data_IF_404973747427
#
_entry.id   IF_404973747427
#
_cell.length_a   1.000
_cell.length_b   1.000
_cell.length_c   1.000
_cell.angle_alpha   90.00
_cell.angle_beta   90.00
_cell.angle_gamma   90.00
#
_symmetry.space_group_name_H-M   'P 1'
#
loop_
_entity.id
_entity.type
_entity.pdbx_description
1 polymer ?
#
# COMPACT_ATOMS: atom_id res chain seq x y z
N UNK A 1 -4.92 67.37 -21.13
CA UNK A 1 -5.98 67.94 -20.31
C UNK A 1 -7.17 66.48 -20.45
N UNK A 2 -7.96 66.51 -19.97
CA UNK A 2 -7.89 66.34 -18.07
C UNK A 2 -8.35 65.13 -18.09
N UNK A 3 -8.05 63.86 -16.97
CA UNK A 3 -8.45 63.86 -15.64
C UNK A 3 -9.93 63.30 -15.57
N UNK A 4 -9.49 61.58 -15.16
CA UNK A 4 -10.59 60.59 -13.93
C UNK A 4 -11.58 60.24 -14.95
N UNK A 5 -12.73 59.31 -14.35
CA UNK A 5 -12.96 58.46 -13.17
C UNK A 5 -13.27 57.01 -13.75
N UNK A 6 -12.52 56.08 -12.67
CA UNK A 6 -12.78 54.68 -12.06
C UNK A 6 -14.33 53.84 -13.06
N UNK A 7 -14.52 52.94 -13.05
CA UNK A 7 -14.75 51.62 -12.13
C UNK A 7 -15.13 50.63 -12.52
N UNK A 8 -15.31 49.47 -12.39
CA UNK A 8 -15.64 48.03 -12.56
C UNK A 8 -16.71 47.51 -13.36
N UNK A 9 -16.89 46.44 -14.05
CA UNK A 9 -17.82 45.13 -13.93
C UNK A 9 -16.98 44.17 -14.71
N UNK A 10 -16.45 42.92 -14.28
CA UNK A 10 -16.65 42.01 -15.07
C UNK A 10 -17.81 41.20 -15.36
N UNK A 11 -18.47 41.16 -16.67
CA UNK A 11 -19.86 40.18 -17.34
C UNK A 11 -19.05 39.57 -17.60
N UNK A 12 -18.84 38.60 -16.88
CA UNK A 12 -19.33 37.20 -17.50
C UNK A 12 -20.34 36.57 -18.72
N UNK A 13 -19.71 36.10 -19.57
CA UNK A 13 -21.18 35.72 -20.84
C UNK A 13 -21.43 33.92 -20.38
N UNK A 14 -22.57 34.38 -19.50
CA UNK A 14 -23.09 32.68 -19.67
C UNK A 14 -23.71 32.32 -20.67
N UNK A 15 -23.29 31.12 -21.80
CA UNK A 15 -23.64 30.58 -22.71
C UNK A 15 -24.55 29.21 -22.39
N UNK A 16 -25.39 29.39 -22.75
CA UNK A 16 -26.51 28.40 -22.62
C UNK A 16 -25.90 26.19 -23.01
N UNK A 17 -26.92 25.99 -22.22
CA UNK A 17 -26.96 24.40 -22.62
C UNK A 17 -28.29 24.29 -21.45
N UNK A 18 -28.66 23.16 -22.67
CA UNK A 18 -30.25 22.86 -22.58
C UNK A 18 -30.58 21.99 -21.30
N UNK A 19 -32.04 21.77 -20.98
CA UNK A 19 -32.43 21.11 -19.64
C UNK A 19 -32.26 18.90 -20.41
N UNK A 20 -31.57 18.53 -19.60
CA UNK A 20 -32.28 17.22 -19.13
C UNK A 20 -31.25 16.73 -17.98
N UNK A 21 -31.58 15.47 -17.41
CA UNK A 21 -31.54 15.14 -15.95
C UNK A 21 -31.94 15.95 -14.62
N UNK A 22 -33.12 15.57 -14.07
CA UNK A 22 -33.49 15.56 -13.24
C UNK A 22 -32.61 14.24 -12.81
N UNK A 23 -31.60 14.24 -11.16
CA UNK A 23 -30.33 13.70 -10.67
C UNK A 23 -30.95 13.78 -9.56
N UNK A 24 -30.81 12.91 -8.47
CA UNK A 24 -30.92 13.12 -6.91
C UNK A 24 -30.06 14.19 -6.40
N UNK A 25 -30.88 15.16 -5.14
CA UNK A 25 -30.09 16.16 -5.23
C UNK A 25 -29.04 16.27 -4.13
N UNK A 26 -28.38 14.63 -3.25
CA UNK A 26 -28.00 14.05 -2.22
C UNK A 26 -26.34 14.17 -2.20
N UNK A 27 -26.09 13.87 -3.74
CA UNK A 27 -24.41 13.96 -3.90
C UNK A 27 -23.96 15.42 -3.68
N UNK A 28 -24.28 15.95 -4.74
CA UNK A 28 -23.74 17.45 -4.62
C UNK A 28 -23.92 18.35 -3.65
N UNK A 29 -24.78 18.04 -2.85
CA UNK A 29 -24.61 18.45 -1.67
C UNK A 29 -23.68 17.46 -0.38
N UNK A 30 -22.66 16.64 -0.67
CA UNK A 30 -22.04 15.93 0.25
C UNK A 30 -20.53 16.63 -0.36
N UNK A 31 -20.28 16.74 -1.47
CA UNK A 31 -19.44 17.22 -1.95
C UNK A 31 -18.99 18.79 -1.84
N UNK A 32 -19.66 19.25 -1.74
CA UNK A 32 -20.12 21.13 -1.60
C UNK A 32 -20.12 20.76 -0.32
N UNK A 33 -20.31 20.50 0.56
CA UNK A 33 -20.23 20.62 1.86
C UNK A 33 -18.95 20.23 2.71
N UNK A 34 -18.20 19.32 1.46
CA UNK A 34 -16.84 18.80 2.12
C UNK A 34 -15.46 19.89 1.33
N UNK A 35 -15.62 20.76 0.45
CA UNK A 35 -14.63 21.51 0.16
C UNK A 35 -15.39 22.40 1.29
N UNK A 36 -16.22 23.16 1.34
CA UNK A 36 -16.36 24.27 2.59
C UNK A 36 -15.98 23.81 3.80
N UNK A 37 -15.92 22.87 4.43
CA UNK A 37 -15.27 22.34 5.90
C UNK A 37 -13.84 22.03 5.59
N UNK A 38 -13.15 21.88 4.19
CA UNK A 38 -11.53 21.96 3.83
C UNK A 38 -11.20 22.96 3.99
N UNK A 39 -12.21 24.14 3.25
CA UNK A 39 -11.75 25.21 3.48
C UNK A 39 -11.95 26.25 4.72
N UNK A 40 -12.90 26.00 5.07
CA UNK A 40 -12.97 26.31 6.92
C UNK A 40 -11.63 25.52 6.97
N UNK A 41 -11.33 24.69 7.82
CA UNK A 41 -10.04 23.89 8.27
C UNK A 41 -8.80 24.68 8.15
N UNK A 42 -8.70 25.07 6.73
CA UNK A 42 -7.65 25.34 6.15
C UNK A 42 -6.90 26.84 6.25
N UNK A 43 -8.53 27.71 6.69
CA UNK A 43 -8.24 28.99 6.96
C UNK A 43 -8.11 29.02 8.60
N UNK A 44 -8.52 28.11 9.27
CA UNK A 44 -8.84 28.16 10.85
C UNK A 44 -6.88 27.91 11.25
N UNK A 45 -6.15 26.90 10.41
CA UNK A 45 -4.96 26.62 10.53
C UNK A 45 -3.79 27.50 10.06
N UNK A 46 -3.95 28.03 9.04
CA UNK A 46 -3.06 29.27 8.58
C UNK A 46 -3.37 30.66 9.50
N UNK A 47 -4.38 30.64 10.31
CA UNK A 47 -4.72 31.89 11.25
C UNK A 47 -3.83 31.22 12.06
N UNK A 48 -4.20 30.03 12.54
CA UNK A 48 -3.53 29.54 13.99
C UNK A 48 -1.86 29.63 13.69
N UNK A 49 -1.09 29.55 12.73
CA UNK A 49 0.34 29.46 12.23
C UNK A 49 0.38 30.52 11.86
N UNK A 50 -0.06 31.58 11.37
CA UNK A 50 -0.18 33.35 11.45
C UNK A 50 0.16 33.43 13.12
N UNK A 51 -0.35 33.35 13.76
CA UNK A 51 -0.11 34.07 14.93
C UNK A 51 0.86 33.34 15.88
N UNK A 52 1.43 32.20 15.44
CA UNK A 52 2.71 31.53 16.06
C UNK A 52 3.63 31.88 15.56
N UNK A 53 3.87 32.24 14.29
CA UNK A 53 4.99 33.16 13.36
C UNK A 53 4.90 34.52 14.19
N UNK A 54 4.19 35.40 14.54
CA UNK A 54 3.94 36.48 14.78
C UNK A 54 4.42 36.53 16.33
N UNK A 55 3.99 35.80 17.37
CA UNK A 55 4.89 35.20 18.50
C UNK A 55 6.65 35.34 19.04
N UNK A 56 6.91 34.54 17.54
CA UNK A 56 8.11 34.68 17.68
C UNK A 56 8.83 35.82 16.70
N UNK A 57 8.43 36.97 16.76
CA UNK A 57 8.79 38.54 16.49
C UNK A 57 8.99 38.35 14.65
N UNK A 58 8.46 37.34 13.91
CA UNK A 58 8.47 37.92 12.62
C UNK A 58 7.28 38.59 12.15
N UNK A 59 7.53 39.71 11.10
CA UNK A 59 6.37 40.35 11.09
C UNK A 59 5.24 39.78 9.93
N UNK A 60 4.43 41.03 10.17
CA UNK A 60 2.99 39.60 9.67
C UNK A 60 3.22 39.78 8.20
N UNK A 61 3.46 40.36 7.47
CA UNK A 61 4.04 40.60 5.88
C UNK A 61 4.39 39.56 5.58
N UNK A 62 5.64 39.09 6.06
CA UNK A 62 6.68 37.63 6.01
C UNK A 62 5.70 36.46 6.50
N UNK A 63 5.59 36.69 7.86
CA UNK A 63 4.63 35.30 7.84
C UNK A 63 3.16 35.05 7.15
N UNK A 64 2.75 36.01 6.13
CA UNK A 64 1.49 35.72 4.78
C UNK A 64 2.28 35.24 3.56
N UNK A 65 3.58 35.54 3.89
CA UNK A 65 4.18 35.37 2.47
C UNK A 65 4.90 33.55 2.74
N UNK A 66 5.27 33.25 3.90
CA UNK A 66 6.04 32.35 4.18
C UNK A 66 4.75 31.12 4.33
N UNK A 67 3.93 31.02 5.12
CA UNK A 67 2.30 30.53 4.92
C UNK A 67 1.64 30.04 3.67
N UNK A 68 1.81 31.23 2.47
CA UNK A 68 1.30 31.29 1.04
C UNK A 68 2.45 30.54 0.16
N UNK A 69 3.88 30.47 0.81
CA UNK A 69 4.48 29.55 -0.08
C UNK A 69 4.85 27.77 1.04
N UNK A 70 4.05 27.93 1.43
CA UNK A 70 3.51 26.44 2.41
C UNK A 70 4.46 26.04 3.73
N UNK A 71 5.15 27.25 4.46
CA UNK A 71 5.88 26.86 5.69
C UNK A 71 4.71 27.01 6.83
N UNK A 72 5.10 26.11 7.41
CA UNK A 72 4.71 25.82 9.04
C UNK A 72 5.70 26.20 9.71
N UNK A 73 5.44 26.48 11.29
CA UNK A 73 6.66 26.19 12.21
C UNK A 73 7.43 25.05 12.74
N UNK A 74 6.65 24.20 12.40
CA UNK A 74 7.33 22.78 12.06
C UNK A 74 8.30 22.76 10.72
N UNK A 75 8.39 22.94 9.77
CA UNK A 75 9.00 23.33 8.74
C UNK A 75 10.55 24.45 8.94
N UNK A 76 9.86 24.89 9.25
CA UNK A 76 11.03 26.43 9.62
C UNK A 76 12.10 25.91 10.82
N UNK A 77 11.34 25.38 12.20
CA UNK A 77 12.37 24.61 12.91
C UNK A 77 13.25 23.71 12.28
N UNK A 78 13.06 22.65 11.05
CA UNK A 78 13.81 21.75 10.14
C UNK A 78 14.89 22.80 9.49
N UNK A 79 14.51 23.88 9.29
CA UNK A 79 15.31 24.63 8.06
C UNK A 79 16.99 24.75 9.15
N UNK A 80 17.88 24.96 8.43
CA UNK A 80 19.12 25.58 9.01
C UNK A 80 19.59 26.94 9.04
N UNK A 81 20.22 27.59 9.68
CA UNK A 81 20.22 29.25 10.31
C UNK A 81 20.00 30.06 8.76
N UNK A 82 21.00 29.11 7.64
CA UNK A 82 21.33 30.19 6.73
C UNK A 82 20.31 30.11 5.54
N UNK A 83 19.79 28.96 5.73
CA UNK A 83 18.12 29.12 4.55
C UNK A 83 17.22 29.58 5.82
N UNK A 84 16.85 29.77 6.60
CA UNK A 84 15.86 30.50 7.79
C UNK A 84 16.40 32.04 7.04
N UNK A 85 17.73 32.54 6.94
CA UNK A 85 17.96 33.81 6.92
C UNK A 85 18.24 34.10 5.52
N UNK A 86 18.03 33.14 4.22
CA UNK A 86 17.60 33.25 3.04
C UNK A 86 16.14 32.80 2.58
N UNK A 87 15.48 32.87 3.83
CA UNK A 87 13.85 33.32 3.78
C UNK A 87 13.62 34.91 4.28
N UNK A 88 14.37 35.56 4.74
CA UNK A 88 14.17 36.95 5.17
C UNK A 88 13.86 37.26 6.80
N UNK A 89 14.41 35.86 7.58
CA UNK A 89 14.45 36.05 9.33
C UNK A 89 15.29 37.25 9.39
N UNK A 90 15.10 37.57 10.55
CA UNK A 90 16.12 38.01 11.52
C UNK A 90 16.56 37.02 12.21
N UNK A 91 17.93 37.44 12.78
CA UNK A 91 18.77 36.92 13.62
C UNK A 91 17.65 36.63 14.92
N UNK A 92 17.33 37.36 15.53
CA UNK A 92 16.69 37.28 17.05
C UNK A 92 15.32 35.85 16.76
N UNK A 93 14.88 36.35 15.42
CA UNK A 93 13.52 35.26 15.06
C UNK A 93 13.79 33.78 14.89
N UNK A 94 15.35 33.49 14.48
CA UNK A 94 15.88 32.67 14.08
C UNK A 94 16.44 31.97 15.55
N UNK A 95 16.95 32.77 16.49
CA UNK A 95 17.42 32.34 17.81
C UNK A 95 16.01 32.14 18.44
N UNK A 96 14.96 32.30 18.37
CA UNK A 96 13.22 31.91 19.07
C UNK A 96 13.26 30.52 18.37
N UNK A 97 13.34 30.53 16.69
CA UNK A 97 12.84 29.14 16.57
C UNK A 97 13.62 28.17 16.76
N UNK A 98 14.88 28.13 17.07
CA UNK A 98 15.74 27.47 16.89
C UNK A 98 16.09 26.78 18.39
N UNK A 99 15.59 27.37 18.89
CA UNK A 99 15.57 27.28 20.64
C UNK A 99 14.38 26.53 21.27
N UNK A 100 13.66 26.54 20.42
CA UNK A 100 11.90 25.95 20.81
C UNK A 100 12.32 24.14 20.89
N UNK A 101 11.59 23.73 21.88
CA UNK A 101 11.14 22.08 21.13
C UNK A 101 11.39 21.64 19.66
N UNK A 102 11.93 21.03 19.81
CA UNK A 102 11.96 20.07 18.61
C UNK A 102 10.18 19.73 18.29
N UNK A 103 9.78 19.59 16.89
CA UNK A 103 8.30 18.83 16.70
C UNK A 103 8.65 17.75 17.01
N UNK A 104 7.23 16.85 16.58
CA UNK A 104 7.04 15.68 16.78
C UNK A 104 7.63 15.21 15.85
N UNK A 105 8.10 14.20 15.02
CA UNK A 105 8.17 13.09 13.95
C UNK A 105 7.00 13.26 13.43
N UNK A 106 6.76 13.35 12.47
CA UNK A 106 5.43 13.02 11.35
C UNK A 106 5.23 11.53 11.77
N UNK A 107 4.15 10.93 12.38
CA UNK A 107 3.19 10.00 12.47
C UNK A 107 3.32 9.17 10.86
N UNK A 108 3.34 9.45 9.54
CA UNK A 108 3.51 8.60 8.95
C UNK A 108 5.17 8.42 8.35
N UNK A 109 5.79 9.15 8.98
CA UNK A 109 6.99 9.01 9.01
C UNK A 109 7.74 7.81 10.42
N UNK A 110 6.96 7.78 11.18
CA UNK A 110 6.91 7.15 12.79
C UNK A 110 6.30 5.64 12.01
N UNK A 111 5.42 5.54 11.20
CA UNK A 111 4.47 4.56 11.00
C UNK A 111 5.48 3.45 10.04
N UNK A 112 5.99 4.35 8.95
CA UNK A 112 6.31 3.86 7.64
C UNK A 112 8.43 3.59 8.67
N UNK A 113 8.98 3.55 9.35
CA UNK A 113 10.07 3.65 9.58
C UNK A 113 9.78 2.43 10.71
N UNK A 114 8.93 2.63 11.55
CA UNK A 114 8.52 0.99 12.52
C UNK A 114 8.48 0.12 11.46
N UNK A 115 7.29 -0.06 10.43
CA UNK A 115 6.90 -1.06 10.02
C UNK A 115 8.04 -2.12 8.67
N UNK A 116 9.26 -0.63 8.12
CA UNK A 116 10.34 -1.31 7.79
C UNK A 116 10.81 -1.90 8.42
N UNK A 117 11.62 -1.76 9.79
CA UNK A 117 12.31 -2.06 10.57
C UNK A 117 12.00 -3.51 10.87
N UNK A 118 10.26 -4.04 10.88
CA UNK A 118 9.68 -4.86 11.20
C UNK A 118 9.41 -5.03 12.72
N UNK A 119 9.10 -3.60 13.47
CA UNK A 119 9.07 -3.40 14.59
C UNK A 119 10.25 -3.72 15.98
N UNK A 120 11.55 -3.69 14.99
CA UNK A 120 12.41 -4.46 15.81
C UNK A 120 14.20 -3.65 15.71
N UNK A 121 14.66 -3.61 16.65
CA UNK A 121 15.91 -3.35 16.69
C UNK A 121 16.88 -3.49 15.79
N UNK A 122 17.70 -2.69 15.03
CA UNK A 122 18.14 -3.25 13.92
C UNK A 122 19.80 -3.53 14.00
N UNK A 123 20.33 -3.99 15.29
CA UNK A 123 21.17 -4.30 15.59
C UNK A 123 21.13 -5.77 16.58
N UNK A 124 20.09 -6.04 17.74
CA UNK A 124 20.00 -7.19 18.12
C UNK A 124 18.97 -7.97 17.71
N UNK A 125 18.16 -7.24 16.39
CA UNK A 125 17.05 -8.16 15.80
C UNK A 125 15.75 -9.13 16.78
N UNK A 126 16.02 -8.42 17.95
CA UNK A 126 15.10 -9.10 18.81
C UNK A 126 13.76 -8.57 19.03
N UNK A 127 12.61 -9.09 18.57
CA UNK A 127 11.15 -8.25 18.44
C UNK A 127 10.94 -8.49 20.13
N UNK A 128 11.31 -8.96 20.40
CA UNK A 128 10.63 -9.17 22.35
C UNK A 128 11.12 -7.90 22.92
N UNK A 129 12.07 -6.96 22.27
CA UNK A 129 12.61 -5.78 23.99
C UNK A 129 11.72 -4.74 23.18
N UNK A 130 11.38 -3.59 24.32
CA UNK A 130 10.90 -2.48 23.91
C UNK A 130 11.62 -1.69 23.02
N UNK A 131 11.14 -0.92 22.07
CA UNK A 131 11.83 -0.40 20.88
C UNK A 131 11.53 1.48 21.25
N UNK A 132 12.29 2.40 21.01
CA UNK A 132 12.76 3.66 20.17
C UNK A 132 13.40 3.94 19.40
N UNK A 133 13.04 5.61 18.70
CA UNK A 133 13.38 5.91 17.33
C UNK A 133 14.08 7.06 17.94
N UNK A 134 15.49 6.52 17.06
CA UNK A 134 16.85 7.16 17.71
C UNK A 134 17.10 8.23 16.20
N UNK A 135 17.87 9.28 16.43
CA UNK A 135 18.30 10.31 15.75
C UNK A 135 19.58 9.98 15.23
N UNK A 136 20.20 9.10 14.07
CA UNK A 136 21.30 8.98 13.56
C UNK A 136 22.31 9.97 13.95
N UNK A 137 22.27 10.92 13.22
CA UNK A 137 22.87 12.12 13.08
C UNK A 137 21.36 13.14 14.45
N UNK A 138 22.38 13.84 15.59
CA UNK A 138 21.57 14.58 16.43
C UNK A 138 20.90 15.13 15.76
N UNK A 139 19.38 15.83 16.39
CA UNK A 139 18.63 16.80 16.01
C UNK A 139 19.04 17.88 16.23
N UNK A 140 19.64 18.49 17.09
CA UNK A 140 20.62 19.70 17.45
C UNK A 140 20.90 20.26 16.39
N UNK A 141 22.25 19.20 15.97
CA UNK A 141 22.92 19.39 14.49
C UNK A 141 22.35 19.33 12.95
N UNK A 142 21.29 18.36 13.05
CA UNK A 142 20.99 17.94 12.08
C UNK A 142 19.47 18.27 11.26
N UNK A 143 19.18 18.99 12.38
CA UNK A 143 17.51 19.01 12.40
C UNK A 143 15.83 18.92 11.49
N UNK A 144 16.67 17.45 11.36
CA UNK A 144 16.12 16.62 10.08
C UNK A 144 15.05 15.55 10.88
N UNK A 145 13.88 15.30 10.39
CA UNK A 145 13.27 14.31 10.54
C UNK A 145 12.79 13.17 9.16
N UNK A 146 13.99 13.10 8.16
CA UNK A 146 13.70 12.50 7.08
C UNK A 146 14.16 10.85 7.37
N UNK A 147 13.97 10.30 7.53
CA UNK A 147 13.61 8.64 7.34
C UNK A 147 15.09 8.06 7.21
N UNK A 148 16.35 8.93 6.60
CA UNK A 148 17.56 8.22 6.61
C UNK A 148 18.19 8.44 7.71
N UNK A 149 17.94 9.50 7.99
CA UNK A 149 18.03 10.03 9.71
C UNK A 149 17.63 9.20 11.05
N UNK A 150 16.92 8.53 10.93
CA UNK A 150 15.66 8.06 11.89
C UNK A 150 16.34 6.28 11.63
N UNK A 151 16.51 5.68 13.24
CA UNK A 151 16.34 4.15 12.93
C UNK A 151 15.87 3.92 14.41
N UNK A 152 15.59 2.59 14.21
CA UNK A 152 14.75 1.59 15.15
C UNK A 152 15.84 1.10 16.27
N UNK A 153 16.19 0.93 17.64
CA UNK A 153 16.96 0.36 18.53
C UNK A 153 15.89 0.18 19.25
N UNK A 154 16.37 -0.50 20.30
CA UNK A 154 15.76 -1.67 21.76
C UNK A 154 16.50 -0.22 22.55
N UNK A 155 15.79 0.01 23.76
CA UNK A 155 16.50 0.74 24.95
C UNK A 155 18.04 0.62 25.06
N UNK A 156 18.51 -0.71 25.37
CA UNK A 156 19.74 -0.81 25.71
C UNK A 156 20.47 -0.18 24.49
N UNK A 157 20.14 -0.60 22.65
CA UNK A 157 21.48 -0.40 22.15
C UNK A 157 21.26 1.64 21.98
N UNK A 158 19.93 1.96 22.09
CA UNK A 158 19.87 3.62 22.44
C UNK A 158 20.36 4.26 23.26
N UNK A 159 20.58 3.61 24.50
CA UNK A 159 21.94 4.11 25.57
C UNK A 159 23.23 3.55 24.49
N UNK A 160 23.49 2.75 23.83
CA UNK A 160 24.52 2.49 23.54
C UNK A 160 25.49 3.73 22.47
N UNK A 161 24.22 4.07 21.97
CA UNK A 161 24.35 4.91 20.81
C UNK A 161 24.91 6.22 21.65
N UNK A 162 24.51 6.55 22.54
CA UNK A 162 24.95 7.95 23.44
C UNK A 162 25.76 7.66 24.01
N UNK A 163 26.64 7.08 24.62
CA UNK A 163 27.61 5.76 25.02
C UNK A 163 28.84 6.12 24.65
N UNK A 164 29.90 7.20 24.83
CA UNK A 164 31.28 6.54 24.91
C UNK A 164 32.01 5.87 25.76
N UNK A 165 32.30 4.72 25.21
CA UNK A 165 33.53 3.59 25.98
C UNK A 165 34.97 3.59 25.14
N UNK A 166 36.16 3.42 26.63
CA UNK A 166 36.80 4.06 26.27
C UNK A 166 37.77 2.38 25.32
N UNK A 167 37.58 1.34 25.84
CA UNK A 167 37.71 -0.09 25.67
C UNK A 167 37.20 -0.69 25.28
N UNK A 168 35.59 -0.60 24.75
CA UNK A 168 34.83 -1.25 23.74
C UNK A 168 34.63 -0.74 22.38
N UNK A 169 34.56 -0.86 21.30
CA UNK A 169 33.97 -0.50 20.10
C UNK A 169 33.08 0.16 20.41
N UNK A 170 33.12 1.80 20.08
CA UNK A 170 31.55 2.57 20.26
C UNK A 170 30.47 2.38 19.02
N UNK A 171 29.41 2.62 19.45
CA UNK A 171 28.59 2.22 18.43
C UNK A 171 28.20 3.46 17.70
N UNK A 172 29.06 3.60 16.60
CA UNK A 172 28.93 5.19 15.89
C UNK A 172 27.98 5.15 14.49
N UNK A 173 27.46 6.27 14.45
CA UNK A 173 26.55 6.50 13.56
C UNK A 173 26.68 6.16 12.20
N UNK A 174 27.90 5.63 11.78
CA UNK A 174 28.09 4.63 10.33
C UNK A 174 27.76 3.34 10.74
N UNK A 175 28.38 2.94 11.87
CA UNK A 175 27.79 1.42 12.43
C UNK A 175 26.75 1.15 12.09
N UNK A 176 25.45 2.48 12.87
CA UNK A 176 24.18 2.12 13.05
C UNK A 176 23.66 2.35 11.68
N UNK A 177 24.14 3.28 10.63
CA UNK A 177 23.46 3.01 9.16
C UNK A 177 23.69 1.81 8.45
N UNK A 178 24.89 0.93 8.54
CA UNK A 178 25.18 0.08 8.34
C UNK A 178 24.32 -1.41 8.93
N UNK A 179 24.09 -1.47 9.99
CA UNK A 179 23.42 -2.29 10.68
C UNK A 179 21.81 -2.05 10.47
N UNK A 180 20.94 -0.78 9.96
CA UNK A 180 20.00 -0.33 9.70
C UNK A 180 19.47 -0.83 8.38
N UNK A 181 20.99 -0.48 7.23
CA UNK A 181 20.42 -0.80 6.12
C UNK A 181 20.76 -2.68 5.64
N UNK A 182 21.37 -3.29 6.47
CA UNK A 182 21.24 -4.90 6.45
C UNK A 182 19.83 -5.33 7.01
N UNK A 183 19.66 -4.91 8.01
CA UNK A 183 18.54 -5.16 8.41
C UNK A 183 17.17 -5.36 7.73
N UNK A 184 17.14 -4.05 7.01
CA UNK A 184 16.11 -3.53 6.22
C UNK A 184 15.99 -4.19 4.77
N UNK A 185 17.23 -4.88 4.40
CA UNK A 185 17.78 -6.01 3.28
C UNK A 185 17.22 -7.23 3.47
N UNK A 186 17.55 -7.70 5.04
CA UNK A 186 17.01 -8.67 5.34
C UNK A 186 15.29 -8.82 6.38
N UNK A 187 14.61 -7.73 6.18
CA UNK A 187 13.28 -7.60 6.58
C UNK A 187 12.62 -8.24 5.03
N UNK A 188 13.01 -7.49 3.94
CA UNK A 188 12.88 -7.92 2.70
C UNK A 188 12.67 -9.09 2.18
N UNK A 189 13.93 -9.98 2.63
CA UNK A 189 13.92 -11.10 2.45
C UNK A 189 13.44 -12.44 2.74
N UNK A 190 12.64 -11.42 3.95
CA UNK A 190 11.27 -12.54 4.66
C UNK A 190 10.69 -12.56 4.33
N UNK A 191 10.47 -11.36 3.57
CA UNK A 191 8.96 -11.22 2.83
C UNK A 191 8.63 -12.01 1.15
N UNK A 192 9.87 -11.93 0.75
CA UNK A 192 10.15 -12.82 -0.64
C UNK A 192 10.02 -14.27 0.11
N UNK A 193 11.06 -14.66 0.96
CA UNK A 193 10.90 -16.09 1.70
C UNK A 193 9.30 -16.55 2.15
N UNK A 194 8.65 -15.46 2.60
CA UNK A 194 7.22 -15.63 3.02
C UNK A 194 6.29 -16.53 2.03
N UNK A 195 6.54 -15.72 0.95
CA UNK A 195 5.81 -15.40 -0.74
C UNK A 195 5.58 -16.98 -1.15
N UNK A 196 7.38 -17.15 -1.35
CA UNK A 196 7.48 -18.34 -1.97
C UNK A 196 7.26 -20.14 -1.08
N UNK A 197 7.22 -19.22 0.50
CA UNK A 197 6.75 -20.93 1.37
C UNK A 197 5.43 -21.13 1.11
N UNK A 198 4.56 -20.25 0.86
CA UNK A 198 2.98 -20.16 0.62
C UNK A 198 3.22 -20.50 -1.28
N UNK A 199 3.71 -20.03 -2.09
CA UNK A 199 3.78 -20.96 -3.12
C UNK A 199 4.07 -22.04 -3.59
N UNK A 200 5.12 -22.90 -2.33
CA UNK A 200 5.66 -23.89 -2.49
C UNK A 200 4.59 -25.32 -1.70
N UNK A 201 3.73 -24.50 -0.98
CA UNK A 201 2.60 -25.43 -0.09
C UNK A 201 2.67 -26.91 -0.75
N UNK A 202 2.91 -28.22 -0.59
CA UNK A 202 2.18 -29.24 -0.76
C UNK A 202 0.59 -29.66 -1.17
N UNK A 203 0.27 -29.77 -2.16
CA UNK A 203 -1.16 -30.12 -2.55
C UNK A 203 -2.00 -28.79 -2.66
N UNK A 204 -1.28 -27.78 -2.64
CA UNK A 204 -2.15 -26.32 -2.68
C UNK A 204 -1.65 -26.48 -4.69
N UNK A 205 -2.82 -25.82 -5.40
CA UNK A 205 -2.86 -25.51 -6.56
C UNK A 205 -3.52 -23.68 -7.10
N UNK A 206 -3.12 -23.28 -8.22
CA UNK A 206 -3.34 -21.66 -8.65
C UNK A 206 -4.99 -21.98 -9.31
N UNK A 207 -5.89 -21.96 -8.80
CA UNK A 207 -7.08 -21.66 -9.76
C UNK A 207 -7.03 -20.45 -10.85
N UNK A 208 -6.51 -19.57 -11.00
CA UNK A 208 -6.18 -18.44 -11.75
C UNK A 208 -4.98 -17.90 -11.76
N UNK A 209 -4.37 -17.42 -12.73
CA UNK A 209 -3.47 -16.16 -13.56
C UNK A 209 -4.08 -15.47 -14.48
N UNK A 210 -3.84 -14.06 -14.05
CA UNK A 210 -4.01 -13.08 -15.04
C UNK A 210 -2.65 -13.10 -16.08
N UNK A 211 -3.07 -13.53 -17.26
CA UNK A 211 -1.34 -13.57 -18.21
C UNK A 211 -1.20 -13.11 -18.19
N UNK A 212 -2.08 -11.86 -18.48
CA UNK A 212 -1.40 -10.67 -19.65
C UNK A 212 -0.34 -9.92 -18.63
N UNK A 213 -1.24 -9.56 -17.28
CA UNK A 213 -0.49 -9.10 -16.06
C UNK A 213 1.31 -9.55 -15.58
N UNK A 214 1.07 -10.97 -15.67
CA UNK A 214 1.93 -12.16 -15.64
C UNK A 214 3.20 -11.80 -16.24
N UNK A 215 2.99 -11.61 -17.66
CA UNK A 215 3.52 -11.67 -18.80
C UNK A 215 4.16 -10.65 -18.96
N UNK A 216 3.45 -8.94 -18.81
CA UNK A 216 4.55 -7.91 -18.67
C UNK A 216 5.02 -7.84 -17.71
N UNK A 217 4.57 -8.30 -16.51
CA UNK A 217 6.26 -8.51 -15.23
C UNK A 217 6.79 -9.53 -15.67
N UNK A 218 6.53 -10.73 -16.02
CA UNK A 218 7.66 -11.07 -15.95
C UNK A 218 8.69 -10.33 -17.41
N UNK A 219 8.56 -9.42 -18.17
CA UNK A 219 9.29 -9.20 -19.72
C UNK A 219 9.99 -7.87 -18.51
N UNK A 220 9.24 -7.15 -17.72
CA UNK A 220 9.69 -6.15 -16.72
C UNK A 220 10.71 -6.61 -15.85
N UNK A 221 10.88 -7.78 -14.99
CA UNK A 221 11.66 -8.18 -14.51
C UNK A 221 13.30 -9.11 -15.43
N UNK A 222 13.11 -8.96 -16.83
CA UNK A 222 14.15 -9.41 -17.22
C UNK A 222 14.65 -10.81 -17.42
N UNK A 223 13.53 -11.75 -17.11
CA UNK A 223 14.07 -13.34 -16.82
C UNK A 223 13.76 -13.84 -18.13
N UNK A 224 14.39 -14.86 -18.39
CA UNK A 224 14.64 -15.48 -19.32
C UNK A 224 13.31 -16.76 -19.30
N UNK A 225 12.30 -16.64 -20.09
CA UNK A 225 11.68 -18.03 -20.28
C UNK A 225 11.43 -19.10 -20.53
N UNK A 226 12.72 -19.25 -21.19
CA UNK A 226 13.58 -20.57 -21.85
C UNK A 226 14.27 -21.69 -20.66
N UNK A 227 14.27 -20.77 -19.33
CA UNK A 227 14.76 -21.47 -18.03
C UNK A 227 13.37 -22.04 -17.60
N UNK A 228 12.28 -21.80 -17.82
CA UNK A 228 11.25 -22.49 -17.13
C UNK A 228 11.19 -23.91 -17.51
N UNK A 229 11.06 -24.91 -16.69
CA UNK A 229 10.53 -26.45 -16.80
C UNK A 229 10.06 -27.22 -17.72
N UNK A 230 8.60 -26.03 -17.89
CA UNK A 230 7.81 -26.59 -19.17
C UNK A 230 7.78 -25.80 -20.15
N UNK A 231 9.12 -25.02 -20.45
CA UNK A 231 8.81 -24.65 -21.62
C UNK A 231 9.37 -25.29 -22.35
N UNK A 232 9.78 -26.22 -22.89
CA UNK A 232 10.40 -27.05 -24.17
C UNK A 232 8.97 -27.68 -24.38
N UNK A 233 8.19 -28.51 -23.35
CA UNK A 233 7.43 -29.38 -23.63
C UNK A 233 5.80 -28.48 -24.38
N UNK A 234 5.76 -27.13 -23.40
CA UNK A 234 4.67 -26.08 -24.12
C UNK A 234 5.16 -25.32 -25.46
N UNK A 235 6.49 -25.45 -25.69
CA UNK A 235 6.69 -25.43 -27.14
C UNK A 235 6.30 -26.14 -28.43
N UNK A 236 7.19 -27.38 -27.85
CA UNK A 236 6.82 -28.92 -28.70
C UNK A 236 5.24 -29.19 -29.19
N UNK A 237 4.12 -28.75 -28.16
CA UNK A 237 2.65 -28.96 -28.51
C UNK A 237 2.21 -27.93 -29.24
N UNK A 238 3.18 -26.38 -29.34
CA UNK A 238 2.35 -25.48 -29.89
C UNK A 238 1.84 -24.64 -29.35
N UNK A 239 1.73 -24.79 -27.91
CA UNK A 239 0.96 -23.94 -26.95
C UNK A 239 1.76 -22.40 -26.92
N UNK A 240 3.20 -22.00 -26.98
CA UNK A 240 3.75 -21.07 -27.20
C UNK A 240 4.95 -20.83 -28.03
N UNK A 241 5.29 -20.36 -28.56
CA UNK A 241 6.35 -19.62 -29.50
C UNK A 241 7.93 -19.67 -28.64
N UNK A 242 8.77 -19.43 -29.96
CA UNK A 242 10.12 -19.24 -29.34
C UNK A 242 10.39 -18.12 -28.20
N UNK A 243 9.92 -17.19 -28.55
CA UNK A 243 9.63 -16.02 -27.38
C UNK A 243 9.22 -16.76 -26.02
N UNK A 244 8.26 -17.59 -25.91
CA UNK A 244 7.56 -17.95 -24.58
C UNK A 244 6.31 -17.03 -24.58
N UNK A 245 5.54 -17.16 -25.41
CA UNK A 245 4.25 -16.12 -25.37
C UNK A 245 3.27 -17.10 -26.11
N UNK A 246 2.26 -16.97 -25.01
CA UNK A 246 1.25 -18.15 -25.23
C UNK A 246 0.55 -17.62 -26.85
N UNK A 247 0.29 -18.84 -27.90
CA UNK A 247 -0.27 -18.42 -29.08
C UNK A 247 -1.77 -18.44 -28.95
N UNK A 248 -2.20 -17.70 -30.02
CA UNK A 248 -4.10 -17.82 -29.93
C UNK A 248 -4.63 -18.87 -30.01
N UNK A 249 -5.45 -19.08 -28.68
CA UNK A 249 -6.18 -20.44 -28.30
C UNK A 249 -6.55 -21.50 -29.35
N UNK A 250 -6.64 -20.55 -30.75
CA UNK A 250 -7.76 -21.20 -32.13
C UNK A 250 -6.13 -22.62 -32.47
N UNK A 251 -4.99 -21.57 -32.07
CA UNK A 251 -4.26 -22.10 -32.90
C UNK A 251 -3.63 -23.88 -32.28
N UNK A 252 -4.16 -24.07 -31.19
CA UNK A 252 -3.92 -25.43 -30.86
C UNK A 252 -5.04 -26.14 -29.87
N UNK A 253 -6.29 -25.22 -30.27
CA UNK A 253 -7.24 -26.09 -30.07
C UNK A 253 -8.69 -26.11 -30.92
N UNK A 254 -9.01 -27.36 -31.31
CA UNK A 254 -10.22 -27.53 -31.88
C UNK A 254 -11.43 -27.26 -31.92
N UNK A 255 -11.32 -27.10 -30.54
CA UNK A 255 -12.80 -26.28 -29.83
C UNK A 255 -12.73 -24.81 -29.68
N UNK A 256 -13.88 -23.76 -30.74
CA UNK A 256 -14.29 -22.85 -30.58
C UNK A 256 -14.07 -22.32 -29.34
N UNK A 257 -13.06 -20.93 -28.67
CA UNK A 257 -13.60 -20.35 -27.34
C UNK A 257 -14.61 -20.07 -27.04
N UNK A 258 -15.99 -20.09 -27.65
CA UNK A 258 -16.97 -19.85 -26.94
C UNK A 258 -17.86 -20.96 -26.47
N UNK A 259 -17.26 -22.63 -26.99
CA UNK A 259 -17.35 -23.64 -26.59
C UNK A 259 -16.77 -24.19 -25.29
N UNK A 260 -15.79 -23.24 -24.92
CA UNK A 260 -14.63 -23.73 -23.86
C UNK A 260 -15.45 -23.35 -22.63
N UNK A 261 -15.26 -23.83 -21.37
CA UNK A 261 -15.95 -23.58 -19.86
C UNK A 261 -14.47 -22.79 -19.45
N UNK A 262 -13.39 -23.35 -19.61
CA UNK A 262 -12.18 -22.29 -19.57
C UNK A 262 -10.98 -22.12 -20.41
N UNK A 263 -9.53 -21.47 -20.61
CA UNK A 263 -9.11 -22.05 -21.78
C UNK A 263 -8.18 -23.32 -21.98
N UNK A 264 -8.24 -23.19 -20.41
CA UNK A 264 -7.61 -24.98 -20.89
C UNK A 264 -8.17 -26.45 -20.82
N UNK A 265 -9.51 -26.21 -21.03
CA UNK A 265 -10.47 -27.07 -20.97
C UNK A 265 -10.09 -28.47 -21.94
N UNK A 266 -8.76 -29.33 -22.02
CA UNK A 266 -8.24 -29.66 -22.22
C UNK A 266 -7.40 -31.16 -21.83
N UNK A 267 -6.91 -32.17 -22.06
CA UNK A 267 -5.83 -32.68 -20.90
C UNK A 267 -4.56 -32.00 -21.05
N UNK A 268 -3.41 -31.90 -22.44
CA UNK A 268 -2.79 -31.47 -22.38
C UNK A 268 -2.70 -30.06 -22.37
N UNK A 269 -3.36 -29.53 -21.36
CA UNK A 269 -3.32 -28.19 -21.17
C UNK A 269 -2.93 -27.76 -19.44
N UNK A 270 -2.73 -29.41 -19.09
CA UNK A 270 -1.33 -29.52 -17.60
C UNK A 270 -0.15 -28.90 -17.86
N UNK A 271 0.27 -28.91 -18.72
CA UNK A 271 1.73 -28.65 -19.79
C UNK A 271 1.33 -27.13 -19.49
N UNK A 272 0.71 -26.60 -20.27
CA UNK A 272 0.40 -24.94 -20.15
C UNK A 272 0.05 -24.29 -18.88
N UNK A 273 -0.45 -24.84 -17.74
CA UNK A 273 -0.80 -24.61 -16.58
C UNK A 273 0.67 -24.55 -15.78
N UNK A 274 1.61 -25.61 -16.16
CA UNK A 274 2.79 -25.51 -15.16
C UNK A 274 3.55 -24.96 -15.73
N UNK A 275 4.02 -24.29 -16.86
CA UNK A 275 4.33 -23.23 -17.63
C UNK A 275 3.92 -22.33 -16.78
N UNK A 276 2.87 -21.97 -16.93
CA UNK A 276 2.24 -20.47 -16.34
C UNK A 276 2.73 -20.38 -14.89
N UNK A 277 2.61 -21.71 -14.12
CA UNK A 277 3.00 -22.11 -12.53
C UNK A 277 4.77 -21.81 -12.58
N UNK A 278 5.81 -21.92 -13.60
CA UNK A 278 6.81 -21.40 -13.58
C UNK A 278 7.30 -20.28 -13.34
N UNK A 279 6.66 -19.50 -14.56
CA UNK A 279 6.21 -18.21 -15.01
C UNK A 279 5.86 -16.78 -13.74
N UNK A 280 5.15 -17.64 -12.84
CA UNK A 280 4.30 -17.17 -11.95
C UNK A 280 5.35 -17.18 -10.76
N UNK A 281 5.82 -17.91 -10.83
CA UNK A 281 6.83 -18.74 -9.50
C UNK A 281 8.39 -17.60 -9.66
N UNK A 282 8.76 -16.73 -10.53
CA UNK A 282 9.70 -16.51 -11.07
C UNK A 282 9.30 -15.02 -11.16
N UNK A 283 8.29 -14.56 -11.35
CA UNK A 283 7.78 -13.28 -10.84
C UNK A 283 7.73 -13.22 -9.14
N UNK A 284 7.09 -14.60 -8.75
CA UNK A 284 7.20 -13.89 -6.91
C UNK A 284 8.73 -13.94 -6.55
N UNK A 285 9.48 -14.72 -7.08
CA UNK A 285 10.95 -14.88 -6.29
C UNK A 285 11.60 -13.23 -6.54
N UNK A 286 11.15 -12.37 -7.87
CA UNK A 286 11.69 -11.32 -7.96
C UNK A 286 10.47 -10.17 -7.77
N UNK A 287 10.21 -10.01 -6.58
CA UNK A 287 8.27 -8.80 -6.23
C UNK A 287 8.75 -8.85 -4.71
N UNK A 288 8.58 -7.89 -4.54
CA UNK A 288 8.67 -7.90 -2.91
C UNK A 288 6.98 -7.97 -2.96
N UNK A 289 6.69 -9.21 -2.04
CA UNK A 289 5.03 -9.32 -2.19
C UNK A 289 4.87 -8.83 -0.30
N UNK A 290 3.93 -8.59 0.24
CA UNK A 290 3.74 -7.91 1.48
C UNK A 290 2.28 -8.62 2.03
N UNK A 291 3.16 -9.68 2.96
CA UNK A 291 1.58 -10.63 3.71
C UNK A 291 1.15 -9.69 4.11
N UNK A 292 -0.11 -9.08 4.08
CA UNK A 292 -0.91 -8.34 5.01
C UNK A 292 -1.80 -9.01 5.55
N UNK A 293 -1.97 -10.38 6.30
CA UNK A 293 -2.38 -10.75 7.48
C UNK A 293 -1.86 -10.27 8.03
N UNK A 294 -0.38 -10.31 8.60
CA UNK A 294 0.32 -9.58 9.75
C UNK A 294 0.18 -8.06 10.02
N UNK A 295 -0.43 -7.16 9.25
CA UNK A 295 -0.83 -6.27 9.22
C UNK A 295 -2.13 -5.32 9.03
N UNK A 296 -3.16 -6.56 8.97
CA UNK A 296 -3.98 -6.51 8.89
C UNK A 296 -5.03 -5.39 10.13
N UNK A 297 -4.57 -3.97 9.79
CA UNK A 297 -5.38 -2.61 10.44
C UNK A 297 -5.26 -1.91 9.36
N UNK A 298 -6.63 -1.09 10.15
CA UNK A 298 -6.54 0.51 8.70
C UNK A 298 -5.32 1.00 9.27
N UNK A 299 -4.95 1.34 9.96
CA UNK A 299 -3.89 2.51 10.92
C UNK A 299 -2.58 1.96 10.23
N UNK A 300 -1.84 0.87 10.09
CA UNK A 300 -1.06 -0.06 9.08
C UNK A 300 -1.58 0.10 7.94
N UNK A 301 -2.24 -0.39 7.06
CA UNK A 301 -2.56 -0.28 5.75
C UNK A 301 -2.56 0.88 5.18
N UNK A 302 -2.82 1.84 5.70
CA UNK A 302 -2.67 3.30 5.02
C UNK A 302 -1.09 3.81 5.30
N UNK A 303 -0.07 3.17 6.01
CA UNK A 303 0.92 4.06 6.16
C UNK A 303 1.63 3.43 5.29
N UNK A 304 1.53 1.84 4.82
CA UNK A 304 2.73 0.74 4.98
C UNK A 304 2.59 0.39 3.22
N UNK A 305 1.04 0.44 2.61
CA UNK A 305 1.03 0.20 1.31
C UNK A 305 0.54 1.09 0.34
N UNK A 306 1.41 0.85 -0.76
CA UNK A 306 0.88 2.47 -1.72
C UNK A 306 0.22 1.73 -3.03
N UNK A 307 -0.20 2.55 -3.59
CA UNK A 307 -0.12 2.17 -5.25
C UNK A 307 0.78 1.58 -5.88
N UNK A 308 0.85 0.50 -6.81
CA UNK A 308 1.94 0.05 -6.95
C UNK A 308 2.97 -1.52 -6.19
N UNK A 309 2.52 -1.50 -4.77
CA UNK A 309 3.15 -2.40 -4.35
C UNK A 309 2.22 -3.86 -4.35
N UNK A 310 2.95 -4.47 -4.50
CA UNK A 310 2.53 -6.07 -4.12
C UNK A 310 2.01 -6.85 -3.16
N UNK A 311 0.93 -7.31 -3.29
CA UNK A 311 0.19 -8.18 -1.48
C UNK A 311 0.07 -9.42 -1.59
N UNK A 312 0.14 -10.31 -0.68
CA UNK A 312 -0.11 -11.57 -0.27
C UNK A 312 -0.99 -11.61 0.28
N UNK A 313 -2.19 -12.29 0.40
CA UNK A 313 -3.67 -11.70 0.98
C UNK A 313 -4.49 -13.41 1.44
N UNK A 314 -4.38 -14.07 2.61
CA UNK A 314 -5.03 -14.97 2.80
C UNK A 314 -6.12 -15.12 3.39
N UNK A 315 -7.15 -15.62 3.07
CA UNK A 315 -8.38 -15.38 3.99
C UNK A 315 -9.25 -15.46 3.21
N UNK A 316 -10.99 -15.88 3.89
CA UNK A 316 -12.43 -16.02 3.28
C UNK A 316 -12.60 -14.75 2.29
N UNK A 317 -12.35 -15.39 0.88
CA UNK A 317 -13.15 -13.94 -0.11
C UNK A 317 -14.88 -14.89 -1.18
N UNK A 318 -14.97 -13.89 -1.33
CA UNK A 318 -16.31 -13.98 -2.12
C UNK A 318 -16.75 -13.81 -3.56
N UNK A 319 -17.56 -14.56 -4.17
CA UNK A 319 -17.20 -13.84 -5.95
C UNK A 319 -18.66 -13.76 -6.09
N UNK A 320 -18.81 -12.76 -6.76
CA UNK A 320 -20.00 -11.79 -7.41
C UNK A 320 -20.04 -12.23 -9.15
N UNK A 321 -20.64 -12.86 -9.93
CA UNK A 321 -20.80 -12.94 -11.24
C UNK A 321 -21.22 -11.27 -11.75
N UNK A 322 -20.63 -10.16 -12.28
CA UNK A 322 -20.92 -9.07 -13.37
C UNK A 322 -21.66 -9.24 -14.17
N UNK A 323 -20.89 -10.79 -15.02
CA UNK A 323 -21.87 -10.75 -16.22
C UNK A 323 -22.27 -12.40 -15.89
N UNK A 324 -23.70 -12.45 -16.83
CA UNK A 324 -24.35 -13.65 -17.02
C UNK A 324 -23.63 -14.74 -17.68
N UNK A 325 -22.80 -14.89 -18.26
CA UNK A 325 -22.10 -15.30 -19.39
C UNK A 325 -20.84 -16.27 -18.65
N UNK A 326 -21.43 -18.06 -18.75
CA UNK A 326 -21.07 -18.73 -17.97
C UNK A 326 -20.04 -19.76 -18.86
N UNK A 327 -19.41 -19.74 -20.19
CA UNK A 327 -19.33 -20.29 -21.28
C UNK A 327 -18.21 -19.18 -22.10
N UNK A 328 -16.83 -19.66 -22.85
CA UNK A 328 -16.08 -18.81 -23.54
C UNK A 328 -15.38 -17.12 -22.27
N UNK A 329 -15.36 -16.30 -23.45
CA UNK A 329 -14.09 -14.76 -22.38
C UNK A 329 -15.23 -14.45 -22.06
N UNK A 330 -14.84 -13.39 -21.18
CA UNK A 330 -15.61 -12.45 -20.61
C UNK A 330 -16.60 -12.72 -19.07
N UNK A 331 -16.30 -13.87 -19.14
CA UNK A 331 -16.99 -14.51 -17.58
C UNK A 331 -16.47 -13.60 -16.12
N UNK A 332 -16.66 -12.18 -16.26
CA UNK A 332 -16.22 -11.62 -15.35
C UNK A 332 -16.89 -11.75 -13.62
N UNK A 333 -15.92 -11.74 -12.73
CA UNK A 333 -16.39 -11.62 -11.56
C UNK A 333 -15.92 -10.70 -10.37
N UNK A 334 -16.16 -10.24 -9.96
CA UNK A 334 -16.13 -9.28 -8.44
C UNK A 334 -15.43 -10.70 -7.18
N UNK A 335 -13.93 -10.40 -6.93
CA UNK A 335 -13.87 -11.26 -5.91
C UNK A 335 -13.41 -10.03 -4.57
N UNK A 336 -14.13 -10.66 -3.87
CA UNK A 336 -13.83 -9.39 -2.36
C UNK A 336 -13.70 -9.89 -1.25
N UNK A 337 -12.77 -9.55 -0.33
CA UNK A 337 -12.55 -9.72 1.51
C UNK A 337 -12.98 -9.05 2.25
N UNK A 338 -13.78 -8.90 3.08
CA UNK A 338 -14.53 -8.06 4.59
C UNK A 338 -13.39 -8.41 5.56
N UNK A 339 -12.84 -7.70 6.67
CA UNK A 339 -12.49 -7.90 7.89
C UNK A 339 -12.26 -7.24 8.49
N UNK A 340 -12.78 -6.72 9.79
CA UNK A 340 -12.48 -5.33 10.62
C UNK A 340 -12.28 -4.20 9.84
N UNK A 341 -13.36 -3.86 9.35
CA UNK A 341 -13.16 -2.55 8.50
C UNK A 341 -12.77 -2.11 7.62
N UNK A 342 -11.97 -3.33 6.92
CA UNK A 342 -10.99 -3.47 6.06
C UNK A 342 -11.75 -4.39 4.99
N UNK A 343 -11.87 -3.28 3.19
CA UNK A 343 -11.86 -4.39 2.59
C UNK A 343 -10.86 -4.52 1.06
N UNK A 344 -10.83 -6.09 1.08
CA UNK A 344 -9.82 -6.15 -0.51
C UNK A 344 -10.67 -6.38 -1.63
N UNK A 345 -10.49 -5.68 -3.32
CA UNK A 345 -11.51 -6.18 -4.16
C UNK A 345 -10.71 -6.24 -5.30
N UNK A 346 -11.36 -6.94 -6.13
CA UNK A 346 -10.28 -7.33 -7.61
C UNK A 346 -11.57 -7.95 -8.27
N UNK A 347 -11.13 -7.86 -9.93
CA UNK A 347 -12.28 -8.78 -10.76
C UNK A 347 -10.97 -9.08 -11.52
N UNK A 348 -11.91 -10.49 -11.63
CA UNK A 348 -11.16 -11.28 -12.89
C UNK A 348 -12.16 -11.88 -13.79
N UNK A 349 -11.66 -12.54 -15.05
CA UNK A 349 -12.70 -13.17 -16.16
C UNK A 349 -11.85 -14.81 -15.28
N UNK A 350 -13.37 -15.29 -15.35
CA UNK A 350 -13.20 -16.34 -15.02
C UNK A 350 -12.43 -17.76 -15.81
N UNK A 351 -12.58 -17.22 -17.15
CA UNK A 351 -12.55 -18.39 -18.21
C UNK A 351 -10.94 -18.77 -18.10
N UNK A 352 -10.40 -17.20 -17.65
CA UNK A 352 -8.32 -17.95 -17.16
C UNK A 352 -8.41 -19.02 -16.01
N UNK A 353 -9.42 -19.77 -15.18
CA UNK A 353 -9.36 -20.36 -14.62
C UNK A 353 -8.46 -21.54 -14.95
N UNK A 354 -7.87 -22.66 -14.06
CA UNK A 354 -7.21 -23.13 -14.36
C UNK A 354 -8.05 -24.79 -14.69
N UNK A 355 -9.02 -25.05 -14.18
CA UNK A 355 -9.63 -26.34 -14.50
C UNK A 355 -11.26 -26.18 -13.64
N UNK A 356 -11.79 -27.11 -14.26
CA UNK A 356 -13.51 -27.17 -13.67
C UNK A 356 -13.96 -26.77 -11.84
N UNK A 357 -12.94 -27.37 -11.21
CA UNK A 357 -12.48 -27.38 -9.72
C UNK A 357 -12.33 -26.04 -8.85
N UNK A 358 -11.75 -25.33 -10.30
CA UNK A 358 -11.09 -23.82 -10.24
C UNK A 358 -12.11 -22.74 -10.52
N UNK A 359 -13.21 -23.40 -11.19
CA UNK A 359 -13.96 -22.64 -11.17
C UNK A 359 -15.45 -22.61 -9.86
N UNK A 360 -15.50 -23.63 -9.46
CA UNK A 360 -16.32 -24.19 -8.20
C UNK A 360 -15.50 -23.30 -7.25
N UNK A 361 -14.09 -23.50 -6.94
CA UNK A 361 -13.61 -22.66 -5.95
C UNK A 361 -13.65 -20.84 -6.02
N UNK A 362 -13.63 -20.23 -7.52
CA UNK A 362 -13.64 -18.82 -7.43
C UNK A 362 -15.39 -18.57 -7.80
N UNK A 363 -16.30 -18.58 -6.75
CA UNK A 363 -17.55 -19.05 -6.49
C UNK A 363 -18.00 -18.84 -5.40
N UNK A 364 -19.16 -18.24 -5.13
CA UNK A 364 -19.60 -18.42 -3.54
C UNK A 364 -18.60 -17.88 -2.29
N UNK A 365 -18.86 -18.29 -1.59
CA UNK A 365 -17.51 -18.12 -0.28
C UNK A 365 -16.48 -19.06 0.01
N UNK A 366 -15.58 -18.69 -0.92
CA UNK A 366 -14.07 -19.56 -0.15
C UNK A 366 -13.23 -18.99 0.38
N UNK A 367 -12.20 -19.93 1.18
CA UNK A 367 -11.11 -19.62 1.29
C UNK A 367 -9.75 -19.78 0.29
N UNK A 368 -8.71 -18.61 0.02
CA UNK A 368 -8.19 -17.82 -0.91
C UNK A 368 -6.79 -17.68 -0.18
N UNK A 369 -5.55 -17.68 -1.22
CA UNK A 369 -4.91 -17.16 -1.31
C UNK A 369 -4.53 -16.32 -2.82
N UNK A 370 -4.23 -14.79 -2.43
CA UNK A 370 -4.32 -13.84 -3.16
C UNK A 370 -3.29 -13.38 -3.12
N UNK A 371 -2.78 -13.03 -4.46
CA UNK A 371 -1.34 -12.81 -5.31
C UNK A 371 -1.96 -11.41 -5.90
N UNK A 372 -1.83 -10.44 -5.72
CA UNK A 372 -2.13 -9.14 -6.30
C UNK A 372 -1.27 -7.92 -6.11
N UNK A 373 -1.50 -6.78 -7.01
CA UNK A 373 -0.99 -5.75 -7.01
C UNK A 373 -2.16 -4.50 -6.84
N UNK A 374 -1.44 -3.22 -5.71
CA UNK A 374 -2.52 -2.63 -5.52
C UNK A 374 -2.23 -1.30 -6.21
N UNK A 375 -4.16 -1.39 -6.63
CA UNK A 375 -3.85 -0.23 -7.52
C UNK A 375 -4.69 1.80 -6.68
N UNK A 376 -5.56 1.33 -5.62
CA UNK A 376 -6.10 2.29 -5.26
C UNK A 376 -6.11 2.00 -3.01
N UNK A 377 -6.03 2.74 -2.57
CA UNK A 377 -6.17 2.60 -1.34
C UNK A 377 -7.69 3.73 -0.77
N UNK A 378 -8.55 3.49 -0.56
CA UNK A 378 -9.43 4.68 -0.25
C UNK A 378 -10.80 4.61 0.61
N UNK A 379 -11.00 5.46 1.51
CA UNK A 379 -12.44 4.98 2.43
C UNK A 379 -13.09 5.24 1.70
N UNK A 380 -14.13 4.51 2.10
CA UNK A 380 -15.50 4.23 1.46
C UNK A 380 -16.75 3.57 2.78
N UNK A 381 -17.24 5.12 2.67
CA UNK A 381 -17.87 4.53 4.19
C UNK A 381 -17.87 4.23 5.37
N UNK A 382 -17.75 2.71 6.05
CA UNK A 382 -17.37 2.19 6.87
C UNK A 382 -16.06 1.76 6.83
N UNK A 383 -15.52 1.31 5.49
CA UNK A 383 -14.95 0.63 5.59
C UNK A 383 -12.96 1.14 4.29
N UNK A 384 -12.42 0.88 4.58
CA UNK A 384 -10.87 1.22 4.08
C UNK A 384 -11.03 0.32 3.33
N UNK A 385 -10.90 0.62 1.36
CA UNK A 385 -11.36 0.08 0.68
C UNK A 385 -9.56 -0.32 -0.29
N UNK A 386 -9.12 -1.40 -0.61
CA UNK A 386 -8.32 -1.89 -1.10
C UNK A 386 -8.51 -2.34 -2.26
N UNK A 387 -8.62 -1.70 -3.58
CA UNK A 387 -8.27 -1.92 -4.89
C UNK A 387 -7.53 -2.65 -5.50
N UNK A 388 -7.50 -3.59 -6.20
CA UNK A 388 -6.18 -4.57 -6.85
C UNK A 388 -6.07 -5.09 -7.85
N UNK A 389 -5.25 -5.42 -8.48
CA UNK A 389 -5.32 -6.24 -9.95
C UNK A 389 -4.42 -7.58 -9.06
N UNK A 390 -5.86 -8.69 -9.75
CA UNK A 390 -5.19 -10.14 -9.27
C UNK A 390 -4.27 -10.60 -9.91
N UNK A 391 -3.02 -10.70 -9.54
CA UNK A 391 -2.18 -11.53 -10.31
C UNK A 391 -2.60 -13.39 -10.17
N UNK A 392 -2.39 -13.81 -9.40
CA UNK A 392 -3.00 -14.97 -8.99
C UNK A 392 -3.73 -15.09 -7.77
N UNK A 393 -4.87 -16.02 -8.16
CA UNK A 393 -5.36 -16.91 -6.75
C UNK A 393 -5.49 -18.40 -6.79
N UNK A 394 -5.51 -18.99 -5.60
CA UNK A 394 -5.54 -20.33 -5.32
C UNK A 394 -5.86 -20.73 -4.11
N UNK A 395 -5.96 -22.08 -3.69
CA UNK A 395 -6.24 -22.78 -2.90
C UNK A 395 -5.55 -23.84 -2.16
N UNK A 396 -5.82 -24.29 -0.92
CA UNK A 396 -4.66 -25.09 -0.19
C UNK A 396 -3.30 -24.84 -0.24
N UNK A 397 -3.12 -23.66 -0.30
CA UNK A 397 -1.96 -22.99 0.44
C UNK A 397 -1.57 -22.89 1.76
N UNK A 398 -0.93 -23.06 2.67
CA UNK A 398 -0.51 -22.91 4.16
C UNK A 398 -0.64 -21.51 4.40
N UNK A 399 -1.09 -21.52 5.92
CA UNK A 399 -1.24 -19.90 6.38
C UNK A 399 0.03 -19.92 6.65
N UNK A 400 0.76 -18.80 6.91
CA UNK A 400 1.92 -18.08 7.47
C UNK A 400 2.06 -17.92 8.99
N UNK A 401 0.79 -17.30 9.57
CA UNK A 401 0.39 -16.84 10.74
C UNK A 401 -0.29 -17.97 10.92
N UNK A 402 -0.30 -19.28 10.65
CA UNK A 402 -0.67 -20.59 11.57
C UNK A 402 -0.43 -21.62 11.08
N UNK A 403 0.78 -22.37 10.75
CA UNK A 403 1.40 -23.11 9.93
C UNK A 403 0.79 -24.43 10.50
N UNK A 404 0.16 -25.01 11.29
CA UNK A 404 -0.81 -26.06 11.56
C UNK A 404 -1.70 -26.00 10.83
N UNK A 405 -2.73 -25.11 11.05
CA UNK A 405 -4.11 -24.45 10.44
C UNK A 405 -3.68 -24.94 8.73
N UNK A 406 -3.31 -26.62 8.19
CA UNK A 406 -4.02 -26.46 7.11
C UNK A 406 -5.34 -25.80 6.37
N UNK A 407 -5.46 -25.51 5.30
CA UNK A 407 -6.95 -25.38 4.92
C UNK A 407 -7.19 -26.72 4.67
N UNK A 408 -7.90 -27.82 4.85
CA UNK A 408 -8.73 -29.08 4.20
C UNK A 408 -9.96 -28.37 3.92
N UNK A 409 -10.33 -27.53 3.01
CA UNK A 409 -11.66 -27.10 2.37
C UNK A 409 -12.50 -26.56 3.57
N UNK A 410 -12.44 -26.55 4.63
CA UNK A 410 -13.63 -26.19 5.87
C UNK A 410 -13.71 -24.88 5.52
N UNK A 411 -14.99 -24.52 5.26
CA UNK A 411 -15.42 -23.07 5.92
C UNK A 411 -15.08 -22.36 7.37
N UNK A 412 -14.13 -21.81 7.12
CA UNK A 412 -13.88 -20.76 8.58
C UNK A 412 -14.96 -20.62 9.29
N UNK A 413 -15.23 -20.79 10.30
CA UNK A 413 -16.11 -19.77 10.99
C UNK A 413 -15.87 -18.42 10.82
N UNK A 414 -16.43 -17.73 10.52
CA UNK A 414 -16.41 -16.69 10.41
C UNK A 414 -15.96 -15.45 10.91
N UNK A 415 -14.70 -14.80 10.48
CA UNK A 415 -14.39 -13.57 11.57
C UNK A 415 -15.16 -12.16 11.56
N UNK A 416 -16.06 -12.34 10.82
CA UNK A 416 -17.52 -11.51 10.87
C UNK A 416 -18.33 -11.28 11.49
N UNK A 417 -18.32 -11.97 12.68
CA UNK A 417 -19.48 -11.65 13.61
C UNK A 417 -19.38 -10.00 14.68
N UNK A 418 -18.84 -8.61 14.07
CA UNK A 418 -19.14 -7.70 14.91
C UNK A 418 -18.92 -6.38 13.68
N UNK A 419 -19.77 -6.72 12.26
CA UNK A 419 -19.64 -5.66 11.42
C UNK A 419 -20.92 -5.02 11.81
N UNK A 420 -22.26 -5.85 12.37
CA UNK A 420 -23.30 -4.68 12.65
C UNK A 420 -24.01 -4.11 13.82
N UNK A 421 -23.19 -3.51 14.52
CA UNK A 421 -23.40 -2.94 15.56
C UNK A 421 -22.84 -1.85 15.49
N UNK A 422 -24.12 -0.64 14.83
CA UNK A 422 -23.97 0.76 14.55
C UNK A 422 -23.36 1.30 16.01
N UNK A 423 -21.86 1.97 15.98
CA UNK A 423 -21.21 2.19 16.81
C UNK A 423 -21.80 3.73 17.25
N UNK A 424 -22.60 3.76 17.71
CA UNK A 424 -22.48 5.39 18.80
C UNK A 424 -21.93 5.66 19.03
N UNK A 425 -21.67 6.97 18.18
CA UNK A 425 -20.56 8.47 18.59
C UNK A 425 -20.92 8.52 20.00
N UNK A 426 -21.14 7.72 21.31
CA UNK A 426 -20.64 7.94 22.82
C UNK A 426 -19.86 7.33 23.21
N UNK A 427 -18.75 7.76 23.28
CA UNK A 427 -17.52 7.75 24.50
C UNK A 427 -16.23 8.82 23.95
N UNK A 428 -16.61 9.96 23.89
CA UNK A 428 -15.64 11.25 24.38
C UNK A 428 -16.38 11.82 25.61
N UNK A 429 -15.50 10.86 26.74
CA UNK A 429 -15.79 11.49 27.90
C UNK A 429 -14.82 10.89 28.77
N UNK A 430 -13.88 11.92 29.13
CA UNK A 430 -12.88 11.66 30.91
C UNK A 430 -11.60 10.63 30.73
N UNK A 431 -10.70 11.23 30.78
CA UNK A 431 -9.56 10.67 31.03
C UNK A 431 -7.98 11.79 31.44
N UNK A 432 -8.43 12.77 31.97
CA UNK A 432 -7.63 13.19 32.59
C UNK A 432 -6.85 12.48 33.82
N UNK A 433 -5.67 12.25 34.13
CA UNK A 433 -4.66 12.27 35.17
C UNK A 433 -3.22 12.42 34.64
N UNK A 434 -2.79 13.27 35.22
CA UNK A 434 -1.18 13.86 36.10
C UNK A 434 -0.37 12.90 34.69
#
# INVERSE_FOLDING_TARGET
MPVTTDNNIFTLRAYALGPAYAGHPATLGREYRNVIRNRRKRRTMNSKTKLALMQRKIDSKLAEQLIARGFTLGKLKQQSSDELRGLGLMKESIDIIQNESRPPIPEDTVRKLLFESNYTCCLCKDSSKSIIIHHINPWESSRSHDINNLVVLCLQHHDEAHTKHELSINLTPGRIRDAKKRWLESVQEKGINNALKVSNTDGAFYDYFNLNRIFELAESLGFDKKSCRYFPIALEYGFINELGLIKPIKSWSDKDIEEKRYWIDFFEGTYLYHYMKDIFSLVVQKSNFIYINEIWSRSKIVALIKPGDFILVQGLFSFQPLTKKQIGMSQLKKGYRKAKGIKIEFEIDLFYCNSESSRSHLSGRNVKTLYAVVRSIKVEGKFLVITCTALASGTGFNRLDDPYLLYPNMRLHDDEEYDDVELNDEDEHEGQII
#
